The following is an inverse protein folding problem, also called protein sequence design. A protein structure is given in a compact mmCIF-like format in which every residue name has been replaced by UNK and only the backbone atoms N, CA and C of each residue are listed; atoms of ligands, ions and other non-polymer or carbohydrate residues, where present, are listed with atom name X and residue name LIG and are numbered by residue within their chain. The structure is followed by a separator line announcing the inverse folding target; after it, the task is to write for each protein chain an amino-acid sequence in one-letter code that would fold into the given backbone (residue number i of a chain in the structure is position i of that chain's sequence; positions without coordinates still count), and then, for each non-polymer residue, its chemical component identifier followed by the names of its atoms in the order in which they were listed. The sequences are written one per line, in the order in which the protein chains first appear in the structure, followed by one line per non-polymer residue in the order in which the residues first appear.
data_IF_141860193724
#
_entry.id   IF_141860193724
#
_cell.length_a   1.000
_cell.length_b   1.000
_cell.length_c   1.000
_cell.angle_alpha   90.00
_cell.angle_beta   90.00
_cell.angle_gamma   90.00
#
_symmetry.space_group_name_H-M   'P 1'
#
loop_
_entity.id
_entity.type
_entity.pdbx_description
1 polymer ?
#
# COMPACT_ATOMS: atom_id res chain seq x y z
N UNK A 1 50.83 41.41 17.61
CA UNK A 1 49.27 42.19 16.97
C UNK A 1 48.55 40.55 16.74
N UNK A 2 49.68 39.71 16.51
CA UNK A 2 48.66 38.27 15.78
C UNK A 2 48.02 37.59 17.10
N UNK A 3 49.07 37.72 18.46
CA UNK A 3 48.24 36.95 19.35
C UNK A 3 47.31 37.70 20.07
N UNK A 4 47.08 38.85 20.44
CA UNK A 4 46.12 39.78 20.68
C UNK A 4 44.92 38.97 20.02
N UNK A 5 44.82 39.24 18.96
CA UNK A 5 43.58 38.95 17.77
C UNK A 5 43.19 37.71 17.97
N UNK A 6 44.32 36.69 18.20
CA UNK A 6 43.73 35.33 18.42
C UNK A 6 43.07 35.07 20.14
N UNK A 7 43.45 36.31 20.86
CA UNK A 7 42.98 36.18 22.45
C UNK A 7 41.43 36.57 22.28
N UNK A 8 41.58 38.02 21.81
CA UNK A 8 39.57 38.61 21.57
C UNK A 8 38.91 37.48 20.52
N UNK A 9 39.68 36.79 19.42
CA UNK A 9 38.25 35.54 19.02
C UNK A 9 38.10 34.76 20.08
N UNK A 10 39.16 34.33 21.09
CA UNK A 10 38.64 32.98 22.25
C UNK A 10 37.67 34.34 23.18
N UNK A 11 38.05 35.09 23.78
CA UNK A 11 37.11 36.06 23.95
C UNK A 11 35.39 36.16 23.68
N UNK A 12 35.33 36.34 22.64
CA UNK A 12 34.05 36.51 21.74
C UNK A 12 33.42 35.00 21.78
N UNK A 13 34.17 33.98 21.43
CA UNK A 13 33.60 32.88 21.23
C UNK A 13 33.15 32.10 22.98
N UNK A 14 33.74 32.25 23.86
CA UNK A 14 33.37 32.37 25.68
C UNK A 14 32.18 33.07 25.76
N UNK A 15 32.18 34.25 25.88
CA UNK A 15 30.73 34.97 25.52
C UNK A 15 29.57 34.58 25.11
N UNK A 16 29.61 34.15 23.70
CA UNK A 16 28.77 33.70 22.83
C UNK A 16 28.14 32.15 23.27
N UNK A 17 29.02 31.60 24.18
CA UNK A 17 29.10 30.08 24.61
C UNK A 17 28.19 30.28 25.66
N UNK A 18 28.74 31.41 26.36
CA UNK A 18 27.55 31.68 27.76
C UNK A 18 26.46 32.13 27.66
N UNK A 19 26.19 33.03 26.62
CA UNK A 19 25.15 33.56 26.27
C UNK A 19 24.22 32.40 25.72
N UNK A 20 24.91 31.84 24.82
CA UNK A 20 23.76 30.65 24.46
C UNK A 20 23.99 28.86 25.23
N UNK A 21 24.51 29.33 26.31
CA UNK A 21 24.24 28.64 27.97
C UNK A 21 24.62 26.90 27.43
N UNK A 22 26.08 26.84 26.12
CA UNK A 22 26.63 25.81 25.71
C UNK A 22 27.66 25.93 26.27
N UNK A 23 28.25 25.07 27.10
CA UNK A 23 29.59 24.34 27.45
C UNK A 23 30.68 24.27 26.12
N UNK A 24 31.72 24.80 26.70
CA UNK A 24 32.92 24.69 25.65
C UNK A 24 32.90 23.35 25.02
N UNK A 25 33.14 22.15 25.95
CA UNK A 25 33.13 20.83 25.24
C UNK A 25 32.66 20.44 24.74
N UNK A 26 31.05 20.83 24.93
CA UNK A 26 30.38 20.53 23.92
C UNK A 26 30.34 21.33 22.48
N UNK A 27 30.42 22.47 22.54
CA UNK A 27 30.80 23.23 21.24
C UNK A 27 31.77 22.72 20.76
N UNK A 28 33.27 22.26 21.24
CA UNK A 28 34.30 21.94 20.32
C UNK A 28 33.83 20.12 20.09
N UNK A 29 33.47 20.00 20.63
CA UNK A 29 32.64 18.26 20.39
C UNK A 29 32.19 18.51 19.38
N UNK A 30 30.86 19.04 19.09
CA UNK A 30 30.03 19.02 17.97
C UNK A 30 30.75 19.63 16.51
N UNK A 31 31.79 21.10 17.39
CA UNK A 31 32.46 21.25 15.67
C UNK A 31 33.37 20.47 15.44
N UNK A 32 34.38 19.24 15.39
CA UNK A 32 34.59 18.70 15.57
C UNK A 32 34.29 17.00 14.73
N UNK A 33 32.58 17.33 15.33
CA UNK A 33 32.05 16.08 15.20
C UNK A 33 31.23 16.20 13.69
N UNK A 34 30.95 17.86 13.14
CA UNK A 34 30.90 18.46 11.95
C UNK A 34 32.27 18.30 10.62
N UNK A 35 32.95 17.67 11.45
CA UNK A 35 34.46 17.59 10.13
C UNK A 35 34.63 16.69 9.78
N UNK A 36 34.19 15.22 10.95
CA UNK A 36 33.79 14.23 10.61
C UNK A 36 33.49 13.87 9.21
N UNK A 37 33.82 12.99 8.39
CA UNK A 37 32.56 12.39 7.17
C UNK A 37 31.89 11.90 7.79
N UNK A 38 30.25 11.94 6.92
CA UNK A 38 28.74 11.16 6.95
C UNK A 38 29.13 9.71 7.29
N UNK A 39 29.18 9.09 8.38
CA UNK A 39 28.62 8.05 8.48
C UNK A 39 28.26 7.64 7.26
N UNK A 40 26.80 7.67 7.16
CA UNK A 40 25.72 7.60 6.60
C UNK A 40 25.51 8.09 4.60
N UNK A 41 27.03 8.83 4.40
CA UNK A 41 27.00 9.30 3.16
C UNK A 41 26.39 7.98 1.99
N UNK A 42 26.95 7.23 1.83
CA UNK A 42 26.46 6.43 1.00
C UNK A 42 24.99 5.64 0.77
N UNK A 43 24.76 5.67 2.01
CA UNK A 43 23.18 5.09 2.64
C UNK A 43 22.27 6.45 2.14
N UNK A 44 22.47 7.41 1.94
CA UNK A 44 21.68 8.51 2.07
C UNK A 44 21.63 8.96 0.59
N UNK A 45 22.83 8.29 0.00
CA UNK A 45 22.51 8.92 -1.69
C UNK A 45 21.60 7.44 -2.03
N UNK A 46 21.91 6.47 -2.14
CA UNK A 46 21.19 5.03 -2.28
C UNK A 46 19.88 5.36 -1.78
N UNK A 47 19.62 5.44 -0.45
CA UNK A 47 18.09 6.28 0.01
C UNK A 47 17.25 7.20 -1.05
N UNK A 48 17.65 7.71 -1.59
CA UNK A 48 17.80 9.01 -2.73
C UNK A 48 17.17 8.86 -3.71
N UNK A 49 18.45 7.40 -4.56
CA UNK A 49 18.07 6.79 -5.75
C UNK A 49 16.67 6.28 -5.72
N UNK A 50 16.33 5.20 -4.75
CA UNK A 50 15.43 4.52 -4.35
C UNK A 50 14.11 4.66 -4.40
N UNK A 51 14.32 6.68 -3.86
CA UNK A 51 13.42 7.26 -3.66
C UNK A 51 12.57 7.79 -4.71
N UNK A 52 13.61 8.41 -5.68
CA UNK A 52 13.13 8.89 -7.20
C UNK A 52 13.09 7.51 -8.23
N UNK A 53 13.65 6.50 -8.11
CA UNK A 53 13.16 5.23 -8.50
C UNK A 53 11.97 4.71 -8.34
N UNK A 54 11.40 4.89 -7.02
CA UNK A 54 10.00 4.46 -6.83
C UNK A 54 8.97 5.82 -6.40
N UNK A 55 9.39 6.50 -7.08
CA UNK A 55 8.50 8.18 -7.39
C UNK A 55 7.78 8.68 -6.35
N UNK A 56 8.97 8.36 -4.72
CA UNK A 56 8.26 8.78 -3.61
C UNK A 56 7.32 7.81 -3.00
N UNK A 57 6.94 6.60 -3.28
CA UNK A 57 5.80 5.74 -2.92
C UNK A 57 6.37 4.91 -1.51
N UNK A 58 7.70 4.79 -1.53
CA UNK A 58 8.06 3.52 -0.48
C UNK A 58 8.52 4.72 0.86
N UNK A 59 7.57 3.93 2.27
CA UNK A 59 8.01 4.63 3.11
C UNK A 59 9.46 3.92 3.99
N UNK A 60 9.61 4.17 5.28
CA UNK A 60 10.99 3.89 5.45
C UNK A 60 11.46 2.41 5.36
N UNK A 61 9.69 1.20 5.88
CA UNK A 61 9.96 -0.09 6.25
C UNK A 61 10.41 -0.72 4.65
N UNK A 62 9.54 0.00 3.50
CA UNK A 62 9.88 -0.66 1.83
C UNK A 62 10.78 0.09 1.24
N UNK A 63 11.91 0.67 1.76
CA UNK A 63 12.90 1.23 1.83
C UNK A 63 14.19 0.70 2.42
N UNK A 64 13.77 0.36 3.90
CA UNK A 64 14.69 -0.35 4.67
C UNK A 64 14.34 -1.91 3.80
N UNK A 65 13.43 -2.35 3.39
CA UNK A 65 13.92 -4.08 2.95
C UNK A 65 14.80 -3.76 1.27
N UNK A 66 14.28 -2.69 0.68
CA UNK A 66 14.75 -2.51 -0.65
C UNK A 66 16.43 -2.20 -0.43
N UNK A 67 16.98 -1.34 1.00
CA UNK A 67 18.63 -1.34 1.31
C UNK A 67 18.93 -2.84 2.14
N UNK A 68 18.19 -3.40 2.37
CA UNK A 68 18.61 -4.95 2.35
C UNK A 68 19.00 -5.93 1.02
N UNK A 69 18.00 -5.82 0.06
CA UNK A 69 18.00 -6.61 -0.83
C UNK A 69 19.57 -5.70 -2.07
N UNK A 70 19.76 -4.47 -1.92
CA UNK A 70 21.12 -3.83 -2.60
C UNK A 70 22.05 -4.39 -1.07
N UNK A 71 22.12 -5.25 -0.41
CA UNK A 71 23.39 -5.60 0.51
C UNK A 71 23.45 -4.18 1.45
N UNK A 72 23.34 -3.88 2.04
CA UNK A 72 22.98 -2.26 3.34
C UNK A 72 21.95 -2.80 4.94
N UNK A 73 23.22 -3.29 5.12
CA UNK A 73 22.22 -4.61 6.46
C UNK A 73 22.39 -2.77 7.49
N UNK A 74 21.01 -2.29 7.45
CA UNK A 74 21.01 -1.05 8.46
C UNK A 74 19.44 -1.14 8.97
N UNK A 75 19.18 -0.54 10.43
CA UNK A 75 18.24 -0.67 11.14
C UNK A 75 16.96 0.47 10.90
N UNK A 76 15.75 -0.11 10.64
CA UNK A 76 14.44 0.56 9.75
C UNK A 76 14.34 1.88 10.79
N UNK A 77 14.68 2.08 12.22
CA UNK A 77 14.67 3.54 12.83
C UNK A 77 15.60 3.94 12.06
N UNK A 78 16.74 3.63 11.84
CA UNK A 78 17.94 4.69 11.50
C UNK A 78 17.61 5.35 10.02
N UNK A 79 16.56 4.50 9.18
CA UNK A 79 16.84 4.71 7.74
C UNK A 79 15.32 5.36 7.76
N UNK A 80 14.68 5.68 9.15
CA UNK A 80 12.96 6.63 8.88
C UNK A 80 13.76 8.12 9.58
N UNK A 81 14.70 7.59 10.29
CA UNK A 81 15.94 9.13 10.75
C UNK A 81 16.14 9.78 9.78
N UNK A 82 16.77 9.20 8.83
CA UNK A 82 17.70 9.29 7.42
C UNK A 82 17.13 10.27 6.32
N UNK A 83 16.03 9.32 6.28
CA UNK A 83 14.70 9.92 5.58
C UNK A 83 14.02 11.14 5.77
N UNK A 84 13.87 11.22 6.94
CA UNK A 84 13.17 12.65 8.31
C UNK A 84 14.55 13.87 7.70
N UNK A 85 15.87 13.37 8.04
CA UNK A 85 17.37 14.67 7.66
C UNK A 85 17.10 14.89 6.15
N UNK A 86 16.80 14.09 5.02
CA UNK A 86 16.71 14.02 3.52
C UNK A 86 15.37 14.41 2.98
N UNK A 87 14.52 14.85 4.19
CA UNK A 87 13.52 16.20 3.75
C UNK A 87 12.52 14.97 2.83
N UNK A 88 12.45 13.58 2.92
CA UNK A 88 11.84 12.37 1.76
C UNK A 88 10.67 11.92 2.61
N UNK A 89 9.17 12.69 2.31
CA UNK A 89 8.20 11.65 3.17
C UNK A 89 7.91 10.56 1.75
N UNK A 90 7.08 9.74 1.99
CA UNK A 90 6.00 8.99 1.49
C UNK A 90 4.91 9.45 1.04
N UNK A 91 4.45 9.85 -0.31
CA UNK A 91 2.99 10.09 -0.69
C UNK A 91 1.93 9.46 -0.53
N UNK A 92 1.57 9.22 0.86
CA UNK A 92 0.60 8.09 1.19
C UNK A 92 -0.42 9.17 1.43
N UNK A 93 -1.66 9.12 0.97
CA UNK A 93 -3.02 9.57 0.92
C UNK A 93 -3.96 8.90 2.12
N UNK A 94 -3.95 9.02 3.35
CA UNK A 94 -4.57 9.25 4.56
C UNK A 94 -6.07 9.52 4.26
N UNK A 95 -6.77 8.23 3.56
CA UNK A 95 -8.06 8.58 3.49
C UNK A 95 -9.12 8.22 5.16
N UNK A 96 -10.42 9.01 5.36
CA UNK A 96 -10.74 8.92 6.26
C UNK A 96 -11.88 7.73 6.08
N UNK A 97 -12.30 6.56 7.06
CA UNK A 97 -13.29 5.56 6.93
C UNK A 97 -14.36 6.33 6.95
N UNK A 98 -15.40 6.04 5.93
CA UNK A 98 -16.98 6.09 6.54
C UNK A 98 -17.51 5.22 5.75
N UNK A 99 -18.50 4.36 6.98
CA UNK A 99 -19.31 3.74 6.79
C UNK A 99 -20.25 3.63 5.78
N UNK A 100 -21.06 2.78 5.38
CA UNK A 100 -21.86 3.11 4.14
C UNK A 100 -23.27 1.83 5.06
N UNK A 101 -24.79 2.59 4.54
CA UNK A 101 -25.99 1.81 5.26
C UNK A 101 -27.15 1.78 4.23
N UNK A 102 -27.17 0.79 3.92
CA UNK A 102 -27.65 -0.33 2.48
C UNK A 102 -28.17 -0.94 3.39
N UNK A 103 -29.68 -1.60 2.14
CA UNK A 103 -30.73 -2.46 2.42
C UNK A 103 -30.03 -3.75 2.30
N UNK A 104 -31.26 -4.49 3.06
CA UNK A 104 -30.55 -6.41 3.44
C UNK A 104 -31.36 -6.86 1.93
N UNK A 105 -30.47 -7.80 1.23
CA UNK A 105 -30.27 -8.90 0.59
C UNK A 105 -30.41 -10.08 1.61
N UNK A 106 -30.39 -11.52 0.78
CA UNK A 106 -30.04 -12.51 1.12
C UNK A 106 -28.58 -13.02 1.97
N UNK A 107 -28.34 -12.71 2.87
CA UNK A 107 -26.91 -12.34 3.59
C UNK A 107 -26.23 -13.77 3.69
N UNK A 108 -25.25 -14.48 3.46
CA UNK A 108 -24.60 -15.60 4.01
C UNK A 108 -23.40 -15.51 4.88
N UNK A 109 -23.25 -16.17 6.03
CA UNK A 109 -22.38 -16.36 7.42
C UNK A 109 -21.11 -15.95 6.14
N UNK A 110 -20.26 -15.56 7.86
CA UNK A 110 -18.96 -15.04 7.65
C UNK A 110 -17.93 -16.36 8.05
N UNK A 111 -18.10 -16.79 6.83
CA UNK A 111 -16.80 -18.27 7.38
C UNK A 111 -15.41 -18.19 7.77
N UNK A 112 -14.70 -16.84 6.90
CA UNK A 112 -13.61 -16.26 7.02
C UNK A 112 -13.24 -15.39 9.01
N UNK A 113 -14.24 -15.55 9.13
CA UNK A 113 -13.74 -14.97 10.92
C UNK A 113 -12.72 -13.75 10.94
N UNK A 114 -12.07 -13.45 10.07
CA UNK A 114 -11.19 -12.18 9.95
C UNK A 114 -9.32 -13.30 10.33
N UNK A 115 -10.27 -15.04 9.92
CA UNK A 115 -8.89 -15.40 9.75
C UNK A 115 -8.28 -15.50 8.40
N UNK A 116 -7.46 -14.66 7.74
CA UNK A 116 -6.89 -14.03 6.47
C UNK A 116 -5.91 -15.12 6.06
N UNK A 117 -5.48 -15.71 6.86
CA UNK A 117 -3.92 -16.35 6.50
C UNK A 117 -4.60 -17.42 5.59
N UNK A 118 -3.79 -18.08 4.45
CA UNK A 118 -4.14 -19.34 3.80
C UNK A 118 -2.38 -20.03 3.88
N UNK A 119 -3.30 -21.36 3.78
CA UNK A 119 -2.01 -22.82 3.67
C UNK A 119 -1.31 -22.74 2.05
N UNK A 120 -2.06 -22.87 1.40
CA UNK A 120 -1.84 -22.91 0.23
C UNK A 120 -2.82 -21.89 -0.75
N UNK A 121 -2.19 -21.77 -2.11
CA UNK A 121 -2.88 -21.32 -3.69
C UNK A 121 -3.97 -21.47 -3.71
N UNK A 122 -5.12 -20.88 -3.66
CA UNK A 122 -6.53 -21.07 -4.22
C UNK A 122 -7.31 -22.00 -3.06
N UNK A 123 -6.99 -21.64 -1.79
CA UNK A 123 -7.84 -21.67 -0.39
C UNK A 123 -9.07 -21.20 -0.22
N UNK A 124 -8.10 -19.33 0.02
CA UNK A 124 -9.19 -18.42 0.44
C UNK A 124 -9.23 -17.21 -0.62
N UNK A 125 -10.07 -17.02 -1.05
CA UNK A 125 -10.20 -15.85 -2.54
C UNK A 125 -10.79 -14.83 -1.42
N UNK A 126 -10.57 -13.53 -1.76
CA UNK A 126 -11.27 -12.29 -1.78
C UNK A 126 -11.65 -11.49 -2.97
N UNK A 127 -13.08 -10.74 -2.93
CA UNK A 127 -13.59 -10.20 -4.20
C UNK A 127 -13.84 -8.84 -3.53
N UNK A 128 -14.21 -7.81 -4.30
CA UNK A 128 -14.84 -6.61 -4.30
C UNK A 128 -15.03 -5.43 -5.14
N UNK A 129 -15.87 -5.06 -5.51
CA UNK A 129 -15.81 -3.54 -6.43
C UNK A 129 -15.51 -2.47 -6.05
N UNK A 130 -14.54 -2.01 -6.76
CA UNK A 130 -13.95 -0.61 -6.51
C UNK A 130 -14.20 0.38 -7.94
N UNK A 131 -14.78 1.79 -7.67
CA UNK A 131 -14.77 2.65 -8.75
C UNK A 131 -13.58 3.46 -8.67
N UNK A 132 -13.56 3.91 -9.75
CA UNK A 132 -12.38 5.07 -10.64
C UNK A 132 -13.00 5.83 -11.25
N UNK A 133 -12.82 7.62 -10.80
CA UNK A 133 -13.23 8.18 -11.29
C UNK A 133 -12.35 9.37 -12.33
N UNK A 134 -12.79 9.36 -13.76
CA UNK A 134 -12.00 9.70 -14.55
C UNK A 134 -12.76 11.24 -14.83
N UNK A 135 -12.38 12.30 -14.57
CA UNK A 135 -13.48 13.96 -15.35
C UNK A 135 -15.13 13.21 -14.55
N UNK A 136 -15.92 13.55 -15.72
CA UNK A 136 -17.16 12.76 -15.37
C UNK A 136 -17.63 11.63 -16.17
N UNK A 137 -16.37 10.62 -16.17
CA UNK A 137 -16.88 9.50 -16.26
C UNK A 137 -16.64 8.53 -14.90
N UNK A 138 -16.85 7.04 -15.20
CA UNK A 138 -16.89 6.24 -13.90
C UNK A 138 -16.15 4.67 -14.80
N UNK A 139 -14.86 4.43 -14.28
CA UNK A 139 -14.74 2.72 -14.16
C UNK A 139 -14.60 1.76 -12.83
N UNK A 140 -15.50 0.57 -13.13
CA UNK A 140 -15.59 -0.27 -12.52
C UNK A 140 -14.48 -1.10 -12.67
N UNK A 141 -13.83 -1.91 -11.29
CA UNK A 141 -12.99 -2.93 -11.55
C UNK A 141 -13.04 -4.00 -10.12
N UNK A 142 -13.43 -5.18 -10.59
CA UNK A 142 -13.74 -6.11 -9.82
C UNK A 142 -13.09 -7.05 -10.10
N UNK A 143 -11.41 -7.24 -8.80
CA UNK A 143 -10.82 -7.97 -8.93
C UNK A 143 -11.52 -9.64 -7.89
N UNK A 144 -10.81 -10.66 -8.31
CA UNK A 144 -10.40 -11.87 -7.20
C UNK A 144 -9.01 -11.91 -7.00
N UNK A 145 -8.72 -11.83 -5.67
CA UNK A 145 -7.21 -11.82 -5.32
C UNK A 145 -7.33 -12.99 -4.36
N UNK A 146 -6.31 -13.86 -4.79
CA UNK A 146 -5.79 -14.91 -3.54
C UNK A 146 -5.11 -14.28 -2.44
N UNK A 147 -5.59 -14.85 -1.10
CA UNK A 147 -5.08 -14.29 0.28
C UNK A 147 -3.74 -15.17 0.65
N UNK A 148 -3.07 -16.08 -0.42
CA UNK A 148 -1.86 -16.83 -0.06
C UNK A 148 -0.48 -16.08 -0.24
N UNK A 149 -0.95 -15.48 -1.88
CA UNK A 149 0.05 -14.56 -2.32
C UNK A 149 -0.46 -13.55 -2.74
N UNK A 150 -1.39 -13.15 -2.93
CA UNK A 150 -1.61 -11.95 -3.40
C UNK A 150 -2.18 -11.65 -4.62
N UNK A 151 -2.07 -12.59 -5.28
CA UNK A 151 -2.19 -12.67 -6.89
C UNK A 151 -3.49 -12.32 -7.36
N UNK A 152 -3.82 -11.93 -8.61
CA UNK A 152 -4.99 -11.62 -8.89
C UNK A 152 -5.51 -12.23 -9.74
N UNK A 153 -6.05 -13.43 -9.28
CA UNK A 153 -6.53 -14.72 -9.83
C UNK A 153 -7.25 -14.12 -11.24
N UNK A 154 -8.45 -13.52 -11.18
CA UNK A 154 -8.88 -12.72 -12.41
C UNK A 154 -9.44 -11.44 -12.12
N UNK A 155 -10.61 -10.69 -12.97
CA UNK A 155 -10.58 -9.29 -13.21
C UNK A 155 -11.24 -9.06 -14.19
N UNK A 156 -12.57 -7.75 -14.00
CA UNK A 156 -13.05 -7.40 -14.88
C UNK A 156 -13.23 -5.33 -15.01
N UNK A 157 -13.38 -4.92 -15.92
CA UNK A 157 -13.28 -3.69 -15.70
C UNK A 157 -14.47 -3.41 -16.85
N UNK A 158 -15.97 -2.44 -15.75
CA UNK A 158 -16.65 -2.21 -16.80
C UNK A 158 -17.07 -0.60 -16.53
N UNK A 159 -17.64 0.28 -17.29
CA UNK A 159 -18.21 1.50 -17.23
C UNK A 159 -19.24 1.47 -16.54
N UNK A 160 -20.34 0.56 -16.15
CA UNK A 160 -20.83 0.59 -15.44
C UNK A 160 -21.31 -0.82 -14.40
N UNK A 161 -21.60 -0.72 -13.19
CA UNK A 161 -21.72 -1.38 -12.08
C UNK A 161 -23.02 -2.55 -12.69
N UNK A 162 -22.72 -3.27 -13.30
CA UNK A 162 -23.52 -4.41 -13.87
C UNK A 162 -23.44 -5.92 -13.65
N UNK A 163 -24.33 -6.56 -13.30
CA UNK A 163 -24.49 -8.09 -12.39
C UNK A 163 -22.71 -8.96 -13.53
N UNK A 164 -23.17 -8.84 -14.69
CA UNK A 164 -22.55 -9.35 -15.96
C UNK A 164 -21.14 -9.20 -15.89
N UNK A 165 -20.43 -7.58 -15.22
CA UNK A 165 -18.88 -7.99 -15.01
C UNK A 165 -18.48 -9.14 -13.74
N UNK A 166 -19.42 -9.26 -12.88
CA UNK A 166 -18.99 -10.18 -11.52
C UNK A 166 -19.31 -11.33 -12.36
N UNK A 167 -20.27 -11.67 -13.12
CA UNK A 167 -19.77 -12.91 -13.64
C UNK A 167 -19.00 -13.12 -14.48
N UNK A 168 -18.90 -12.71 -15.46
CA UNK A 168 -17.67 -12.78 -16.51
C UNK A 168 -16.31 -12.99 -15.48
N UNK A 169 -15.65 -12.31 -14.85
CA UNK A 169 -14.84 -12.49 -13.98
C UNK A 169 -14.92 -13.81 -13.43
N UNK A 170 -15.97 -14.27 -12.59
CA UNK A 170 -15.84 -15.54 -12.23
C UNK A 170 -15.70 -16.76 -12.82
N UNK A 171 -16.23 -16.59 -14.40
CA UNK A 171 -16.53 -17.31 -15.39
C UNK A 171 -14.40 -17.27 -15.60
N UNK A 172 -13.96 -16.41 -15.54
CA UNK A 172 -12.20 -16.59 -15.90
C UNK A 172 -11.61 -16.98 -14.81
N UNK A 173 -11.89 -16.74 -13.52
CA UNK A 173 -11.29 -17.36 -12.00
C UNK A 173 -11.94 -19.01 -12.27
N UNK A 174 -12.70 -19.26 -12.68
CA UNK A 174 -12.93 -20.86 -12.81
C UNK A 174 -12.55 -21.84 -13.58
N UNK A 175 -12.29 -21.12 -14.63
CA UNK A 175 -11.39 -21.56 -15.75
C UNK A 175 -9.66 -22.00 -14.96
N UNK A 176 -9.23 -21.38 -14.03
CA UNK A 176 -8.08 -21.47 -13.62
C UNK A 176 -8.04 -22.58 -12.47
N UNK A 177 -9.58 -23.10 -11.84
CA UNK A 177 -9.34 -24.19 -10.65
C UNK A 177 -9.87 -25.38 -11.57
N UNK A 178 -10.30 -26.39 -10.36
CA UNK A 178 -10.90 -27.74 -10.61
C UNK A 178 -12.10 -27.36 -10.19
N UNK A 179 -12.59 -28.52 -10.33
CA UNK A 179 -14.21 -28.39 -9.77
C UNK A 179 -13.99 -29.00 -8.08
N UNK A 180 -15.04 -28.21 -7.23
CA UNK A 180 -15.17 -28.81 -5.91
C UNK A 180 -13.78 -28.63 -5.13
N UNK A 181 -13.11 -27.60 -5.06
CA UNK A 181 -12.39 -27.05 -4.62
C UNK A 181 -12.08 -27.09 -2.96
N UNK A 182 -13.53 -26.71 -2.23
CA UNK A 182 -13.52 -26.41 -0.91
C UNK A 182 -12.68 -25.28 -0.70
N UNK A 183 -12.56 -24.34 -1.76
CA UNK A 183 -12.54 -22.77 -1.60
C UNK A 183 -12.96 -22.00 -1.02
N UNK A 184 -12.91 -21.26 -0.15
CA UNK A 184 -13.62 -19.57 0.33
C UNK A 184 -13.99 -18.59 -0.81
N UNK A 185 -14.91 -18.32 -0.86
CA UNK A 185 -14.71 -16.75 -1.52
C UNK A 185 -15.42 -15.95 -0.95
N UNK A 186 -14.77 -14.82 -0.13
CA UNK A 186 -14.86 -13.91 0.17
C UNK A 186 -15.38 -12.24 -0.03
N UNK A 187 -16.83 -11.76 0.27
CA UNK A 187 -17.18 -10.87 -0.20
C UNK A 187 -17.44 -9.33 0.74
N UNK A 188 -17.72 -8.43 0.64
CA UNK A 188 -18.67 -7.70 1.14
C UNK A 188 -19.98 -7.52 0.75
N UNK A 189 -21.29 -7.05 1.31
CA UNK A 189 -22.11 -7.44 1.33
C UNK A 189 -22.70 -6.21 0.04
N UNK A 190 -22.09 -6.38 -0.86
CA UNK A 190 -23.26 -5.33 -2.16
C UNK A 190 -23.79 -6.68 -3.06
N UNK A 191 -24.93 -5.57 -3.29
CA UNK A 191 -26.21 -6.54 -4.00
C UNK A 191 -25.97 -7.56 -4.62
N UNK A 192 -24.69 -7.30 -5.77
CA UNK A 192 -24.44 -8.04 -6.89
C UNK A 192 -24.40 -9.50 -5.81
N UNK A 193 -23.47 -9.81 -5.18
CA UNK A 193 -22.94 -11.10 -3.99
C UNK A 193 -23.97 -11.73 -3.46
N UNK A 194 -25.41 -10.62 -3.51
CA UNK A 194 -26.64 -11.72 -2.62
C UNK A 194 -27.02 -12.10 -3.82
N UNK A 195 -27.31 -12.05 -5.08
CA UNK A 195 -27.96 -12.46 -6.01
C UNK A 195 -28.18 -13.42 -5.97
N UNK A 196 -29.67 -14.57 -6.10
CA UNK A 196 -29.44 -15.75 -6.13
C UNK A 196 -28.72 -16.51 -7.36
N UNK A 197 -28.62 -16.21 -8.68
CA UNK A 197 -27.52 -16.40 -9.63
C UNK A 197 -26.18 -16.51 -9.63
N UNK A 198 -25.64 -15.40 -8.53
CA UNK A 198 -24.27 -15.56 -7.75
C UNK A 198 -23.82 -16.82 -7.00
N UNK A 199 -25.04 -16.75 -6.13
CA UNK A 199 -24.81 -18.10 -5.60
C UNK A 199 -25.08 -19.29 -6.05
N UNK A 200 -25.76 -19.38 -6.67
CA UNK A 200 -25.64 -20.87 -7.85
C UNK A 200 -24.35 -21.06 -8.67
N UNK A 201 -23.70 -20.03 -9.12
CA UNK A 201 -22.60 -20.42 -9.73
C UNK A 201 -21.41 -21.01 -8.67
N UNK A 202 -21.48 -20.11 -7.67
CA UNK A 202 -20.46 -20.83 -6.62
C UNK A 202 -21.06 -22.21 -6.47
N UNK A 203 -21.75 -22.43 -6.00
CA UNK A 203 -22.40 -23.80 -5.98
C UNK A 203 -22.10 -24.67 -6.82
N UNK A 204 -22.31 -24.81 -7.99
CA UNK A 204 -22.63 -25.25 -8.86
C UNK A 204 -21.07 -25.66 -9.31
N UNK A 205 -19.75 -24.52 -9.13
CA UNK A 205 -18.20 -24.65 -9.07
C UNK A 205 -17.51 -25.78 -7.38
N UNK A 206 -19.05 -25.42 -6.56
CA UNK A 206 -18.44 -26.12 -5.32
C UNK A 206 -17.14 -25.00 -4.42
N UNK A 207 -17.85 -23.93 -4.44
CA UNK A 207 -17.24 -23.07 -3.85
C UNK A 207 -18.06 -22.22 -2.98
N UNK A 208 -17.68 -22.46 -1.58
CA UNK A 208 -18.20 -21.66 -0.30
C UNK A 208 -18.13 -19.77 -0.06
N UNK A 209 -19.46 -19.60 -0.45
CA UNK A 209 -19.64 -18.42 -0.17
C UNK A 209 -19.41 -17.90 1.58
N UNK A 210 -18.50 -16.68 1.50
CA UNK A 210 -18.80 -15.92 3.13
C UNK A 210 -18.87 -14.87 2.21
N UNK A 211 -19.51 -13.52 3.19
CA UNK A 211 -19.64 -12.64 3.38
C UNK A 211 -19.29 -11.71 4.28
N UNK A 212 -18.88 -10.58 4.64
CA UNK A 212 -18.67 -9.99 5.94
C UNK A 212 -19.81 -9.59 6.41
N UNK A 213 -19.71 -8.66 7.56
CA UNK A 213 -20.61 -8.34 8.96
C UNK A 213 -20.76 -7.39 8.40
N UNK A 214 -22.25 -7.12 9.02
CA UNK A 214 -23.03 -5.48 8.65
C UNK A 214 -22.20 -4.44 9.32
N UNK A 215 -21.61 -3.59 8.61
CA UNK A 215 -21.01 -2.62 9.00
C UNK A 215 -19.53 -2.66 9.26
N UNK A 216 -19.01 -4.28 9.36
CA UNK A 216 -18.10 -4.44 9.64
C UNK A 216 -16.61 -4.21 8.76
N UNK A 217 -15.81 -3.41 8.46
CA UNK A 217 -14.86 -3.32 7.58
C UNK A 217 -13.96 -3.97 7.56
N UNK A 218 -13.38 -4.53 8.98
CA UNK A 218 -12.39 -5.20 9.25
C UNK A 218 -12.74 -6.41 8.37
N UNK A 219 -13.59 -7.71 8.46
CA UNK A 219 -14.06 -8.39 7.90
C UNK A 219 -13.74 -8.26 6.39
N UNK A 220 -13.12 -6.79 5.61
CA UNK A 220 -13.01 -7.09 4.19
C UNK A 220 -11.74 -6.41 4.00
N UNK A 221 -10.91 -6.44 5.46
CA UNK A 221 -9.89 -5.47 5.60
C UNK A 221 -8.68 -5.55 4.37
N UNK A 222 -9.09 -6.51 3.42
CA UNK A 222 -7.80 -7.10 2.62
C UNK A 222 -8.08 -6.29 1.39
N UNK A 223 -9.08 -6.49 1.21
CA UNK A 223 -9.54 -6.21 -0.54
C UNK A 223 -9.72 -4.37 -0.30
N UNK A 224 -10.01 -3.67 0.42
CA UNK A 224 -9.91 -2.55 1.66
C UNK A 224 -8.27 -2.18 1.39
N UNK A 225 -7.51 -2.62 1.65
CA UNK A 225 -5.93 -2.65 1.75
C UNK A 225 -5.24 -2.61 -0.04
N UNK A 226 -5.73 -3.96 -0.98
CA UNK A 226 -5.37 -3.56 -1.67
C UNK A 226 -6.20 -2.43 -2.77
N UNK A 227 -7.22 -2.25 -2.70
CA UNK A 227 -7.78 -1.08 -3.37
C UNK A 227 -6.73 0.17 -2.91
N UNK A 228 -6.59 0.34 -1.52
CA UNK A 228 -6.08 1.78 -0.88
C UNK A 228 -4.67 1.92 -1.60
N UNK A 229 -4.17 0.68 -1.78
CA UNK A 229 -2.82 0.41 -2.49
C UNK A 229 -2.64 0.83 -3.94
N UNK A 230 -3.30 -0.19 -4.73
CA UNK A 230 -3.70 0.17 -6.22
C UNK A 230 -3.94 2.08 -6.34
N UNK A 231 -5.12 2.61 -5.45
CA UNK A 231 -5.67 3.78 -6.03
C UNK A 231 -4.18 4.75 -5.55
N UNK A 232 -3.76 4.77 -4.47
CA UNK A 232 -2.56 5.67 -3.90
C UNK A 232 -1.25 5.36 -4.95
N UNK A 233 -1.27 4.49 -5.27
CA UNK A 233 0.31 4.09 -5.72
C UNK A 233 0.10 4.11 -7.39
N UNK A 234 -1.10 4.16 -8.35
CA UNK A 234 -1.31 3.85 -9.71
C UNK A 234 -2.35 5.35 -10.00
N UNK A 235 -2.96 5.28 -9.60
CA UNK A 235 -4.41 6.45 -9.70
C UNK A 235 -3.87 7.58 -9.21
N UNK A 236 -4.07 7.78 -8.23
CA UNK A 236 -3.82 9.09 -7.48
C UNK A 236 -2.52 9.69 -8.11
N UNK A 237 -1.59 8.96 -8.56
CA UNK A 237 -0.24 9.63 -8.67
C UNK A 237 0.14 10.13 -9.78
N UNK A 238 -0.93 9.65 -11.15
CA UNK A 238 -1.03 10.06 -12.43
C UNK A 238 -2.08 10.94 -12.95
N UNK A 239 -2.12 11.48 -13.54
CA UNK A 239 -3.03 12.63 -14.21
C UNK A 239 -4.15 11.63 -15.40
N UNK A 240 -5.10 11.05 -15.42
CA UNK A 240 -5.49 10.60 -16.39
C UNK A 240 -6.46 11.26 -17.13
N UNK A 241 -5.91 11.33 -18.55
CA UNK A 241 -6.78 12.26 -19.30
C UNK A 241 -8.23 11.45 -19.91
N UNK A 242 -8.27 10.25 -20.23
CA UNK A 242 -9.14 8.97 -20.87
C UNK A 242 -9.48 8.03 -19.40
N UNK A 243 -10.82 7.30 -19.89
CA UNK A 243 -10.61 6.56 -18.72
C UNK A 243 -10.17 4.70 -19.29
N UNK A 244 -10.23 4.96 -20.97
CA UNK A 244 -8.81 4.02 -22.28
C UNK A 244 -7.66 3.87 -21.15
N UNK A 245 -6.63 5.18 -20.76
CA UNK A 245 -5.77 5.19 -20.04
C UNK A 245 -5.61 4.76 -18.69
N UNK A 246 -6.59 4.73 -17.97
CA UNK A 246 -6.80 3.89 -16.59
C UNK A 246 -6.88 2.53 -16.92
N UNK A 247 -7.81 2.10 -18.15
CA UNK A 247 -7.81 0.46 -18.27
C UNK A 247 -6.26 -0.14 -18.67
N UNK A 248 -5.96 0.57 -19.59
CA UNK A 248 -4.79 0.27 -19.94
C UNK A 248 -3.48 -0.15 -19.17
N UNK A 249 -3.46 0.93 -18.39
CA UNK A 249 -2.99 0.19 -17.19
C UNK A 249 -3.04 -0.45 -16.27
N UNK A 250 -4.28 -0.81 -15.82
CA UNK A 250 -4.76 -1.96 -15.36
C UNK A 250 -4.05 -3.06 -15.74
N UNK A 251 -4.27 -3.23 -16.97
CA UNK A 251 -3.92 -4.51 -17.83
C UNK A 251 -2.31 -5.01 -17.56
N UNK A 252 -1.54 -4.03 -17.68
CA UNK A 252 -0.19 -3.95 -17.80
C UNK A 252 0.79 -3.96 -16.30
N UNK A 253 -0.46 -3.94 -15.32
CA UNK A 253 0.44 -4.77 -13.75
C UNK A 253 0.94 -6.19 -14.03
N UNK A 254 2.31 -5.65 -14.01
CA UNK A 254 3.49 -6.67 -13.77
C UNK A 254 2.35 -7.68 -12.48
N UNK A 255 2.54 -8.70 -12.90
CA UNK A 255 2.37 -9.86 -12.19
C UNK A 255 3.70 -10.01 -11.18
N UNK A 256 4.13 -9.67 -10.37
CA UNK A 256 5.35 -9.81 -9.66
C UNK A 256 5.58 -11.45 -9.26
N UNK A 257 6.42 -11.88 -10.49
CA UNK A 257 6.70 -12.82 -9.87
C UNK A 257 7.60 -12.98 -9.19
N UNK A 258 7.50 -13.51 -8.08
CA UNK A 258 8.70 -14.03 -7.16
C UNK A 258 9.29 -15.21 -7.78
#
# INVERSE_FOLDING_TARGET
LHSLRRRQRQMCIRDRLRHAKVTRSTFYYQLNRMKEPDKYKEIKEEITAIYHENKGRYGYRRMTMELHNRGFNINHKTVSKLMKELGLQCFVRVQKYKSYKGEIGKICDNLLNREFEAEKPNQKWVTDVTEFKVHNEKLYLSPIVDLFNGEIISFNLSRHPVFAQVVDMLEKAFNKIPNNTNLILHSDQGWQYQMKQYQALLKDKGIRQSMSRKGNCLDNSLAENFFGLLKSELFYMKEYRTIEAVSYTHLTLPTTER
#
